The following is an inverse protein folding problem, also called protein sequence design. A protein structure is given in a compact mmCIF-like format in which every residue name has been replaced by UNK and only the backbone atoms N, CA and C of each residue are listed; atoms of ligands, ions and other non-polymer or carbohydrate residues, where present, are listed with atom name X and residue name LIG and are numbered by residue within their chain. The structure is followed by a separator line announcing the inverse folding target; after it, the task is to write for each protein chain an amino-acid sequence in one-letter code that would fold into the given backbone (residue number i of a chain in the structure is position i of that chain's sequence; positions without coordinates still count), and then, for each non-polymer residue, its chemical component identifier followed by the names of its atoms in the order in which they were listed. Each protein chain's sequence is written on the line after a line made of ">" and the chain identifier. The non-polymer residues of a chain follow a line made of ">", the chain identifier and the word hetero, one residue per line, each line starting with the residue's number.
data_IF_230031585626
#
_entry.id   IF_230031585626
#
_cell.length_a   1.000
_cell.length_b   1.000
_cell.length_c   1.000
_cell.angle_alpha   90.00
_cell.angle_beta   90.00
_cell.angle_gamma   90.00
#
_symmetry.space_group_name_H-M   'P 1'
#
loop_
_entity.id
_entity.type
_entity.pdbx_description
1 polymer ?
#
# COMPACT_ATOMS: atom_id res chain seq x y z
N UNK A 1 -6.07 -5.61 -5.58
CA UNK A 1 -5.92 -7.05 -6.58
C UNK A 1 -5.42 -6.04 -7.72
N UNK A 2 -4.44 -5.97 -8.13
CA UNK A 2 -3.92 -5.70 -9.55
C UNK A 2 -3.33 -7.15 -10.42
N UNK A 3 -3.84 -6.91 -12.14
CA UNK A 3 -3.01 -7.78 -12.80
C UNK A 3 -2.01 -7.56 -13.66
N UNK A 4 -1.43 -8.36 -14.30
CA UNK A 4 -0.10 -7.81 -15.30
C UNK A 4 -0.01 -9.09 -15.75
N UNK A 5 -0.77 -9.06 -17.42
CA UNK A 5 -1.13 -9.96 -18.53
C UNK A 5 -1.67 -11.38 -17.92
N UNK A 6 -1.50 -12.26 -17.96
CA UNK A 6 -1.84 -13.23 -17.16
C UNK A 6 -1.94 -13.59 -15.90
N UNK A 7 -1.39 -12.65 -14.86
CA UNK A 7 -0.92 -13.15 -13.51
C UNK A 7 -2.15 -12.27 -12.93
N UNK A 8 -2.49 -12.85 -11.75
CA UNK A 8 -3.16 -11.95 -10.59
C UNK A 8 -2.36 -11.58 -9.78
N UNK A 9 -2.52 -10.60 -8.93
CA UNK A 9 -1.96 -10.13 -7.58
C UNK A 9 -2.72 -9.62 -6.59
N UNK A 10 -3.27 -10.56 -5.46
CA UNK A 10 -3.88 -10.24 -4.32
C UNK A 10 -3.25 -10.27 -2.94
N UNK A 11 -3.90 -9.20 -2.32
CA UNK A 11 -3.67 -9.01 -1.11
C UNK A 11 -4.70 -8.96 -0.42
N UNK A 12 -4.74 -9.49 1.20
CA UNK A 12 -5.62 -9.03 1.60
C UNK A 12 -5.20 -9.28 3.55
N UNK A 13 -5.41 -8.34 4.47
CA UNK A 13 -5.22 -8.09 5.31
C UNK A 13 -6.16 -8.33 6.83
N UNK A 14 -6.15 -8.66 8.23
CA UNK A 14 -6.76 -9.16 9.13
C UNK A 14 -6.06 -8.96 10.66
N UNK A 15 -6.76 -8.99 11.40
CA UNK A 15 -6.07 -9.53 12.70
C UNK A 15 -4.67 -10.52 12.90
N UNK A 16 -4.48 -11.13 12.04
CA UNK A 16 -3.34 -12.21 11.77
C UNK A 16 -2.52 -12.11 10.78
N UNK A 17 -2.85 -11.20 10.31
CA UNK A 17 -1.77 -10.49 9.27
C UNK A 17 -2.31 -10.23 7.80
N UNK A 18 -0.84 -9.66 6.84
CA UNK A 18 -1.34 -9.53 5.41
C UNK A 18 -0.35 -10.54 4.90
N UNK A 19 -1.57 -10.93 3.56
CA UNK A 19 -1.22 -12.26 3.08
C UNK A 19 -1.54 -11.95 1.09
N UNK A 20 -0.26 -12.39 0.88
CA UNK A 20 -0.46 -12.16 -0.76
C UNK A 20 -0.27 -13.58 -1.69
N UNK A 21 -1.60 -13.17 -2.59
CA UNK A 21 -1.82 -14.48 -3.49
C UNK A 21 -1.40 -13.96 -5.05
N UNK A 22 -1.03 -14.36 -5.51
CA UNK A 22 -0.66 -14.34 -6.78
C UNK A 22 -0.83 -16.12 -7.71
N UNK A 23 -1.44 -15.77 -8.62
CA UNK A 23 -1.67 -17.18 -10.02
C UNK A 23 -1.96 -16.42 -11.64
N UNK A 24 -2.25 -17.55 -12.07
CA UNK A 24 -2.64 -17.11 -13.38
C UNK A 24 -4.25 -16.74 -12.99
N UNK A 25 -4.49 -15.70 -14.19
CA UNK A 25 -5.87 -15.30 -14.67
C UNK A 25 -6.32 -15.97 -16.14
N UNK A 26 -5.59 -16.50 -16.63
CA UNK A 26 -6.01 -17.99 -17.24
C UNK A 26 -7.00 -19.37 -17.05
N UNK A 27 -8.30 -19.45 -17.16
CA UNK A 27 -8.97 -20.36 -17.03
C UNK A 27 -8.16 -21.86 -17.11
N UNK A 28 -7.91 -22.09 -18.55
CA UNK A 28 -7.54 -23.07 -18.89
C UNK A 28 -6.06 -23.24 -18.05
N UNK A 29 -5.24 -22.58 -16.98
CA UNK A 29 -4.20 -23.49 -16.45
C UNK A 29 -4.80 -23.97 -15.55
N UNK A 30 -3.85 -25.17 -14.72
CA UNK A 30 -3.82 -26.08 -13.62
C UNK A 30 -2.93 -25.09 -12.92
N UNK A 31 -2.61 -24.09 -12.83
CA UNK A 31 -1.75 -23.74 -11.29
C UNK A 31 -2.72 -22.93 -10.30
N UNK A 32 -2.41 -23.85 -9.47
CA UNK A 32 -2.54 -23.29 -7.96
C UNK A 32 -2.56 -21.82 -7.89
N UNK A 33 -2.74 -21.18 -6.91
CA UNK A 33 -2.11 -19.58 -6.14
C UNK A 33 -1.60 -20.11 -5.56
N UNK A 34 -0.56 -19.38 -5.40
CA UNK A 34 0.34 -19.26 -3.95
C UNK A 34 0.18 -18.19 -3.25
N UNK A 35 0.21 -18.68 -2.11
CA UNK A 35 -0.13 -17.96 -1.16
C UNK A 35 1.03 -17.99 -0.30
N UNK A 36 1.52 -16.19 0.25
CA UNK A 36 2.25 -16.31 0.94
C UNK A 36 2.28 -14.91 2.05
N UNK A 37 2.68 -15.34 3.64
CA UNK A 37 2.67 -14.77 4.61
C UNK A 37 4.00 -13.20 4.17
N UNK A 38 3.18 -11.97 4.30
CA UNK A 38 3.70 -10.89 4.19
C UNK A 38 4.14 -10.32 5.41
N UNK A 39 3.09 -10.19 6.62
CA UNK A 39 3.87 -9.67 7.81
C UNK A 39 2.39 -11.03 8.91
N UNK A 40 2.97 -11.35 10.08
CA UNK A 40 2.37 -11.63 10.87
C UNK A 40 1.56 -11.06 12.09
N UNK A 41 1.56 -9.39 11.76
CA UNK A 41 0.84 -8.31 12.66
C UNK A 41 -0.79 -8.40 12.35
N UNK A 42 -1.67 -8.02 13.27
CA UNK A 42 -3.08 -7.71 12.87
C UNK A 42 -2.54 -6.18 12.04
N UNK A 43 -3.35 -6.09 10.86
CA UNK A 43 -3.36 -5.24 10.00
C UNK A 43 -4.88 -4.90 9.25
N UNK A 44 -4.79 -3.79 8.74
CA UNK A 44 -5.75 -3.30 8.18
C UNK A 44 -5.34 -2.36 6.65
N UNK A 45 -6.02 -1.66 5.71
CA UNK A 45 -6.44 -0.83 4.85
C UNK A 45 -5.55 -1.21 3.78
N UNK A 46 -5.21 -2.51 3.35
CA UNK A 46 -4.29 -2.84 1.92
C UNK A 46 -4.30 -2.63 0.83
N UNK A 47 -3.18 -1.89 0.32
CA UNK A 47 -2.99 -1.92 -1.20
C UNK A 47 -2.24 -2.31 -2.29
N UNK A 48 -2.11 -2.49 -3.18
CA UNK A 48 -1.44 -3.37 -3.88
C UNK A 48 -1.27 -2.57 -5.38
N UNK A 49 0.11 -2.37 -5.82
CA UNK A 49 0.34 -1.68 -7.15
C UNK A 49 1.93 -2.75 -7.65
N UNK A 50 2.02 -2.44 -8.56
CA UNK A 50 3.35 -2.96 -9.71
C UNK A 50 4.04 -2.08 -10.08
N UNK A 51 5.58 -1.79 -9.76
CA UNK A 51 5.93 -1.12 -10.42
C UNK A 51 6.30 -1.41 -11.90
N UNK A 52 6.99 -0.45 -12.55
CA UNK A 52 7.41 -0.64 -14.16
C UNK A 52 8.01 -2.04 -13.99
N UNK A 53 8.83 -2.76 -13.50
CA UNK A 53 9.35 -3.59 -13.54
C UNK A 53 8.23 -5.25 -12.89
N UNK A 54 7.16 -4.79 -13.01
CA UNK A 54 6.34 -5.82 -12.43
C UNK A 54 6.48 -6.11 -11.08
N UNK A 55 6.95 -5.27 -10.16
CA UNK A 55 7.46 -5.59 -8.74
C UNK A 55 6.30 -5.39 -8.09
N UNK A 56 5.62 -6.42 -7.31
CA UNK A 56 4.75 -6.20 -6.27
C UNK A 56 4.63 -4.87 -5.03
N UNK A 57 3.84 -4.08 -4.94
CA UNK A 57 4.26 -3.19 -3.81
C UNK A 57 3.30 -3.24 -3.01
N UNK A 58 2.91 -3.57 -1.59
CA UNK A 58 2.12 -3.48 -0.59
C UNK A 58 2.17 -2.74 0.48
N UNK A 59 1.17 -1.80 0.34
CA UNK A 59 0.95 -0.85 1.58
C UNK A 59 -0.07 -0.71 2.92
N UNK A 60 0.40 -1.01 3.91
CA UNK A 60 -1.01 -1.44 5.11
C UNK A 60 -0.72 -0.61 6.11
N UNK A 61 -1.76 -0.10 7.12
CA UNK A 61 -1.44 -0.13 8.25
C UNK A 61 -1.42 -1.30 9.47
N UNK A 62 -0.52 -0.99 10.39
CA UNK A 62 0.23 -2.34 11.44
C UNK A 62 0.14 -1.86 12.77
N UNK A 63 0.58 -2.44 13.45
CA UNK A 63 0.41 -1.70 15.40
C UNK A 63 -0.46 -1.41 15.81
N UNK A 64 -2.08 -1.81 15.22
CA UNK A 64 -3.12 -1.10 15.57
C UNK A 64 -3.44 -0.90 17.20
N UNK A 65 -2.86 0.22 18.04
CA UNK A 65 -3.16 0.82 19.26
C UNK A 65 -3.41 1.97 19.35
N UNK A 66 -4.39 2.59 20.63
CA UNK A 66 -5.09 3.68 20.56
C UNK A 66 -4.73 4.46 19.64
N UNK A 67 -5.73 4.25 18.74
CA UNK A 67 -5.76 4.97 17.19
C UNK A 67 -4.56 5.95 16.76
N UNK A 68 -3.25 5.15 16.76
CA UNK A 68 -2.53 5.10 16.16
C UNK A 68 -2.09 3.63 15.39
N UNK A 69 -1.07 3.83 13.94
CA UNK A 69 -1.07 2.71 13.51
C UNK A 69 0.57 3.32 12.96
N UNK A 70 1.21 2.01 12.34
CA UNK A 70 2.60 2.26 11.69
C UNK A 70 1.68 2.13 10.11
N UNK A 71 2.35 3.17 9.55
CA UNK A 71 2.26 2.84 7.88
C UNK A 71 3.44 2.07 7.29
N UNK A 72 2.93 0.40 6.52
CA UNK A 72 3.74 -0.19 6.32
C UNK A 72 3.92 -0.20 4.96
N UNK A 73 5.19 -0.33 4.31
CA UNK A 73 5.37 -0.92 2.58
C UNK A 73 6.35 -2.28 2.73
N UNK A 74 5.67 -3.02 1.99
CA UNK A 74 6.24 -4.09 1.51
C UNK A 74 6.67 -4.61 0.29
N UNK A 75 7.87 -5.06 0.00
CA UNK A 75 8.06 -5.51 -1.31
C UNK A 75 8.36 -6.92 -1.15
N UNK A 76 8.84 -7.39 -2.59
CA UNK A 76 9.63 -8.68 -2.51
C UNK A 76 10.81 -8.69 -1.78
N UNK A 77 11.55 -9.32 -1.30
CA UNK A 77 12.98 -9.24 -0.82
C UNK A 77 13.58 -10.78 -0.71
N UNK A 78 15.18 -10.66 0.41
CA UNK A 78 15.85 -11.93 0.31
C UNK A 78 14.70 -12.73 1.23
N UNK A 79 14.15 -14.19 0.58
CA UNK A 79 13.60 -15.18 1.84
C UNK A 79 12.38 -15.16 2.23
N UNK A 80 11.78 -13.85 1.41
CA UNK A 80 10.26 -13.31 1.49
C UNK A 80 9.97 -12.12 1.62
N UNK A 81 9.38 -11.02 2.33
CA UNK A 81 9.00 -10.11 1.87
C UNK A 81 9.67 -8.95 2.95
N UNK A 82 10.48 -7.99 2.59
CA UNK A 82 11.04 -6.60 2.82
C UNK A 82 10.00 -5.82 3.26
N UNK A 83 10.29 -4.83 4.66
CA UNK A 83 8.96 -3.93 5.00
C UNK A 83 9.76 -2.98 5.72
N UNK A 84 9.25 -1.53 5.26
CA UNK A 84 9.76 -0.89 5.62
C UNK A 84 8.44 0.05 6.46
N UNK A 85 9.07 0.50 7.49
CA UNK A 85 8.26 1.41 8.23
C UNK A 85 7.78 2.93 8.02
N UNK A 86 7.48 3.79 7.21
CA UNK A 86 7.21 4.37 6.34
C UNK A 86 6.62 6.02 7.22
N UNK A 87 5.73 5.57 7.99
CA UNK A 87 5.02 6.61 9.17
C UNK A 87 4.42 6.35 10.01
N UNK A 88 4.00 7.23 10.84
CA UNK A 88 2.69 6.91 11.71
C UNK A 88 1.42 7.62 11.28
N UNK A 89 0.37 7.03 11.37
CA UNK A 89 -0.60 7.34 10.98
C UNK A 89 -1.82 7.48 12.50
N UNK A 90 -2.55 8.86 12.98
CA UNK A 90 -3.57 8.54 13.90
C UNK A 90 -4.70 8.02 12.99
N UNK A 91 -5.37 7.10 13.52
CA UNK A 91 -6.46 6.34 12.64
C UNK A 91 -7.85 6.48 13.58
N UNK A 92 -8.27 7.60 13.87
CA UNK A 92 -9.80 7.50 14.98
C UNK A 92 -10.86 6.80 13.29
N UNK A 93 -11.15 6.25 14.51
CA UNK A 93 -12.98 5.88 13.65
C UNK A 93 -12.54 5.08 12.04
N UNK A 94 -11.72 4.09 12.23
CA UNK A 94 -10.79 3.46 10.50
C UNK A 94 -11.36 2.92 10.00
N UNK A 95 -13.02 2.04 9.89
CA UNK A 95 -13.18 1.40 9.41
C UNK A 95 -13.75 1.53 7.65
N UNK A 96 -13.15 2.16 7.76
CA UNK A 96 -12.81 2.78 6.06
C UNK A 96 -11.76 3.01 5.76
N UNK A 97 -10.46 3.44 6.03
CA UNK A 97 -9.22 3.78 6.23
C UNK A 97 -8.82 2.30 5.35
N UNK A 98 -7.85 3.24 4.06
CA UNK A 98 -6.98 2.58 3.12
C UNK A 98 -5.99 2.89 3.26
N UNK A 99 -4.68 2.66 2.61
CA UNK A 99 -3.77 3.25 1.60
C UNK A 99 -4.02 2.97 0.35
N UNK A 100 -3.13 3.79 -0.38
CA UNK A 100 -3.12 3.62 -1.78
C UNK A 100 -1.40 3.19 -2.02
N UNK A 101 -0.73 2.08 -2.49
CA UNK A 101 0.67 2.26 -3.03
C UNK A 101 -0.09 2.91 -4.23
N UNK A 102 0.80 3.68 -5.43
CA UNK A 102 1.03 4.44 -6.37
C UNK A 102 2.21 4.40 -6.92
N UNK A 103 2.62 3.60 -8.26
CA UNK A 103 3.83 3.11 -9.43
C UNK A 103 3.73 4.84 -9.75
N UNK A 104 5.20 5.35 -9.46
CA UNK A 104 5.29 6.89 -10.09
C UNK A 104 6.67 6.49 -10.34
N UNK A 105 6.65 7.28 -12.04
CA UNK A 105 7.58 7.37 -12.64
C UNK A 105 8.91 8.39 -11.97
N UNK A 106 9.96 8.22 -11.99
CA UNK A 106 10.79 8.77 -11.69
C UNK A 106 11.43 9.14 -10.31
N UNK A 107 10.85 8.64 -9.03
CA UNK A 107 11.18 7.99 -8.06
C UNK A 107 11.81 7.44 -8.00
N UNK A 108 12.73 7.43 -7.21
CA UNK A 108 14.28 6.30 -6.99
C UNK A 108 13.67 5.18 -6.20
N UNK A 109 12.80 5.30 -5.80
CA UNK A 109 11.90 4.07 -4.82
C UNK A 109 10.77 3.36 -6.04
N UNK A 110 10.41 4.34 -7.40
CA UNK A 110 9.51 4.01 -7.90
C UNK A 110 8.34 3.79 -7.53
N UNK A 111 7.94 4.13 -6.06
CA UNK A 111 6.74 4.70 -5.62
C UNK A 111 6.21 5.10 -4.73
N UNK A 112 5.24 5.98 -4.50
CA UNK A 112 4.58 6.84 -3.07
C UNK A 112 3.23 6.11 -2.35
N UNK A 113 2.96 6.49 -1.27
CA UNK A 113 2.49 5.73 -0.66
C UNK A 113 1.45 6.69 -0.13
N UNK A 114 0.52 6.99 -0.52
CA UNK A 114 -1.24 7.79 -0.02
C UNK A 114 -1.78 7.08 1.34
N UNK A 115 -1.99 7.59 2.76
CA UNK A 115 -2.33 7.45 3.45
C UNK A 115 -3.25 8.85 4.54
N UNK A 116 -4.30 8.26 5.59
CA UNK A 116 -4.70 9.01 6.10
C UNK A 116 -4.24 9.18 7.17
N UNK A 117 -4.13 10.01 7.68
CA UNK A 117 -3.83 10.46 9.24
C UNK A 117 -4.23 11.62 9.79
N UNK A 118 -5.31 11.90 10.90
CA UNK A 118 -5.59 12.66 11.97
C UNK A 118 -6.52 14.06 11.45
N UNK A 119 -7.45 13.06 10.11
CA UNK A 119 -8.26 13.85 9.59
C UNK A 119 -7.55 14.25 8.37
N UNK A 120 -6.51 13.79 7.63
CA UNK A 120 -6.05 15.08 6.69
C UNK A 120 -5.51 13.39 5.65
N UNK A 121 -5.06 13.91 4.47
CA UNK A 121 -4.31 13.07 3.40
C UNK A 121 -2.44 13.56 3.69
N UNK A 122 -1.90 12.32 3.53
CA UNK A 122 -0.51 12.46 3.42
C UNK A 122 -0.06 11.56 2.50
N UNK A 123 1.08 11.93 1.75
CA UNK A 123 1.52 11.35 0.38
C UNK A 123 3.22 10.76 1.33
N UNK A 124 3.66 9.84 1.03
CA UNK A 124 5.34 9.42 1.35
C UNK A 124 5.92 8.88 0.47
N UNK A 125 7.13 9.37 0.46
CA UNK A 125 7.91 8.97 -0.58
C UNK A 125 9.61 9.05 -0.44
N UNK A 126 10.76 7.88 -1.02
CA UNK A 126 11.68 7.89 -0.63
C UNK A 126 12.27 8.42 -1.98
N UNK A 127 13.46 9.28 -1.92
CA UNK A 127 14.36 10.16 -2.66
C UNK A 127 15.73 8.99 -3.11
N UNK A 128 15.23 8.01 -2.22
CA UNK A 128 16.69 6.79 -2.73
C UNK A 128 18.31 7.16 -1.85
N UNK A 129 18.40 8.57 -0.84
CA UNK A 129 19.32 8.53 -0.48
C UNK A 129 18.69 9.04 1.10
N UNK A 130 17.70 9.21 1.73
CA UNK A 130 17.37 9.31 2.94
C UNK A 130 15.54 8.13 3.43
N UNK A 131 15.65 8.02 4.36
CA UNK A 131 14.46 7.41 4.74
C UNK A 131 13.01 7.87 4.57
N UNK A 132 12.25 7.28 3.73
CA UNK A 132 10.94 7.52 3.53
C UNK A 132 10.96 9.42 4.74
N UNK A 133 10.02 10.41 3.87
CA UNK A 133 9.22 11.32 4.46
C UNK A 133 8.03 11.25 3.85
N UNK A 134 7.06 12.17 4.80
CA UNK A 134 5.50 12.13 4.30
C UNK A 134 5.09 13.62 4.61
N UNK A 135 4.71 14.23 3.50
CA UNK A 135 4.44 15.19 3.32
C UNK A 135 2.42 15.36 2.96
N UNK A 136 2.18 16.49 3.98
CA UNK A 136 0.75 16.73 4.26
C UNK A 136 0.02 17.06 2.73
N UNK A 137 -1.24 16.64 2.21
CA UNK A 137 -1.80 17.07 1.15
C UNK A 137 -2.93 18.87 1.67
N UNK A 138 -2.02 19.66 1.49
CA UNK A 138 -3.05 20.97 1.73
C UNK A 138 -4.26 21.16 1.35
N UNK A 139 -5.10 21.88 2.60
CA UNK A 139 -6.55 22.52 2.24
C UNK A 139 -7.56 20.86 1.91
N UNK A 140 -6.84 19.90 2.16
CA UNK A 140 -7.79 18.45 2.10
C UNK A 140 -7.74 18.17 3.88
N UNK A 141 -9.29 17.57 3.46
CA UNK A 141 -9.47 17.06 5.17
C UNK A 141 -10.24 15.67 4.78
N UNK A 142 -10.36 14.45 5.82
CA UNK A 142 -10.75 13.45 5.45
C UNK A 142 -9.29 12.45 4.90
N UNK A 143 -9.74 11.43 4.34
CA UNK A 143 -8.83 10.96 3.77
C UNK A 143 -9.36 9.11 4.30
N UNK A 144 -10.31 9.19 3.72
CA UNK A 144 -11.24 7.87 3.78
C UNK A 144 -11.20 6.98 2.70
N UNK A 145 -11.38 5.51 2.95
CA UNK A 145 -11.49 5.11 1.33
C UNK A 145 -10.22 5.49 0.32
N UNK A 146 -8.98 5.67 0.44
CA UNK A 146 -8.35 6.60 -0.41
C UNK A 146 -7.96 5.19 -1.36
N UNK A 147 -7.99 5.68 -2.61
CA UNK A 147 -7.10 5.46 -4.00
C UNK A 147 -6.18 6.46 -4.79
N UNK A 148 -5.47 5.94 -5.10
CA UNK A 148 -4.50 7.08 -6.50
C UNK A 148 -4.26 5.86 -7.78
N UNK A 149 -3.41 6.79 -8.54
CA UNK A 149 -3.36 6.37 -10.19
C UNK A 149 -2.01 7.34 -10.59
N UNK A 150 -0.92 6.41 -10.89
CA UNK A 150 -0.13 7.57 -11.21
C UNK A 150 -0.52 8.38 -12.40
N UNK A 151 -0.23 9.60 -12.44
CA UNK A 151 -0.27 10.75 -14.05
C UNK A 151 1.31 11.14 -14.85
N UNK A 152 1.58 11.52 -15.91
CA UNK A 152 2.70 12.52 -16.32
C UNK A 152 3.47 13.37 -15.51
N UNK A 153 2.84 13.56 -14.56
CA UNK A 153 3.48 14.41 -13.47
C UNK A 153 3.57 14.45 -12.16
N UNK A 154 3.27 13.23 -12.00
CA UNK A 154 2.49 12.79 -10.25
C UNK A 154 1.81 12.22 -10.16
N UNK A 155 0.88 11.94 -9.18
CA UNK A 155 -0.09 10.70 -8.71
C UNK A 155 -1.52 11.72 -8.73
N UNK A 156 -2.65 10.89 -8.87
CA UNK A 156 -4.09 11.79 -8.71
C UNK A 156 -4.64 10.98 -7.67
N UNK A 157 -5.33 11.12 -6.73
CA UNK A 157 -5.61 10.79 -5.57
C UNK A 157 -7.12 10.97 -5.65
N UNK A 158 -8.35 9.97 -4.97
CA UNK A 158 -9.47 9.53 -4.62
C UNK A 158 -9.80 9.34 -3.56
N UNK A 159 -10.05 10.22 -2.60
CA UNK A 159 -10.86 10.03 -0.92
C UNK A 159 -12.31 10.46 -0.88
N UNK A 160 -12.77 9.66 0.83
CA UNK A 160 -13.82 10.46 1.36
C UNK A 160 -13.29 11.66 1.80
N UNK A 161 -13.80 12.67 2.41
CA UNK A 161 -13.44 13.59 3.07
C UNK A 161 -14.61 13.69 4.69
N UNK A 162 -15.60 13.23 4.25
CA UNK A 162 -16.27 12.95 5.85
C UNK A 162 -17.71 13.55 6.05
#
# INVERSE_FOLDING_TARGET
>A
MVADGDTYHAVWASDAGVNYATGSLDPATTTQAQVTEVSSEAASGPSIALDSSGTPWISYYSSLANDLATVQLATPGDGGWATDSISTAAIQDCDTCRTAVVPVEGLAVGVAVAFGAGGRVWVASNDGENAWTAFNVQGVNGGQALSGTPTSDGLALTFYDG
#
